data_IF_575907119863
#
_entry.id   IF_575907119863
#
_cell.length_a   1.000
_cell.length_b   1.000
_cell.length_c   1.000
_cell.angle_alpha   90.00
_cell.angle_beta   90.00
_cell.angle_gamma   90.00
#
_symmetry.space_group_name_H-M   'P 1'
#
loop_
_entity.id
_entity.type
_entity.pdbx_description
1 polymer ?
#
# COMPACT_ATOMS: atom_id res chain seq x y z
N UNK A 1 -12.91 2.38 18.67
CA UNK A 1 -11.61 1.84 19.15
C UNK A 1 -10.98 2.02 20.76
N UNK A 2 -10.88 2.94 21.13
CA UNK A 2 -10.49 3.42 22.23
C UNK A 2 -11.01 2.98 23.50
N UNK A 3 -12.49 3.60 23.51
CA UNK A 3 -13.76 2.50 24.94
C UNK A 3 -13.59 1.03 24.89
N UNK A 4 -12.94 0.31 23.20
CA UNK A 4 -13.31 -1.07 23.10
C UNK A 4 -11.56 -1.96 23.51
N UNK A 5 -10.77 -1.32 23.71
CA UNK A 5 -9.22 -1.41 24.10
C UNK A 5 -8.16 -1.78 22.95
N UNK A 6 -8.57 -0.90 22.48
CA UNK A 6 -7.20 -0.94 20.74
C UNK A 6 -7.87 -0.93 19.86
N UNK A 7 -7.14 -1.75 18.52
CA UNK A 7 -7.38 -2.44 17.50
C UNK A 7 -5.96 -2.26 16.56
N UNK A 8 -7.03 -2.87 15.21
CA UNK A 8 -5.74 -2.22 13.92
C UNK A 8 -6.05 -1.49 13.14
N UNK A 9 -5.34 -0.85 12.82
CA UNK A 9 -5.84 0.10 11.40
C UNK A 9 -5.04 -0.22 10.24
N UNK A 10 -5.33 -0.57 9.22
CA UNK A 10 -4.98 -0.76 7.72
C UNK A 10 -5.24 -0.28 6.69
N UNK A 11 -4.37 0.86 6.24
CA UNK A 11 -5.02 1.81 4.94
C UNK A 11 -4.07 1.37 3.73
N UNK A 12 -4.80 1.50 2.94
CA UNK A 12 -4.50 0.97 1.95
C UNK A 12 -3.96 2.33 0.90
N UNK A 13 -2.58 2.41 0.49
CA UNK A 13 -1.85 3.57 -0.01
C UNK A 13 -1.75 2.67 -1.31
N UNK A 14 -0.59 3.11 -1.88
CA UNK A 14 0.04 2.61 -3.16
C UNK A 14 1.49 3.04 -3.01
N UNK A 15 2.39 2.20 -3.97
CA UNK A 15 4.14 2.81 -4.34
C UNK A 15 3.75 3.92 -4.93
N UNK A 16 2.96 4.38 -5.42
CA UNK A 16 2.28 5.94 -6.36
C UNK A 16 2.56 6.80 -5.24
N UNK A 17 2.78 6.62 -3.80
CA UNK A 17 2.51 7.40 -2.72
C UNK A 17 4.17 7.66 -2.51
N UNK A 18 5.14 7.10 -2.81
CA UNK A 18 6.21 6.75 -2.78
C UNK A 18 7.22 7.48 -3.69
N UNK A 19 6.70 7.10 -5.06
CA UNK A 19 7.96 7.24 -5.89
C UNK A 19 6.46 7.74 -6.96
N UNK A 20 7.46 8.67 -7.94
CA UNK A 20 7.05 9.50 -9.52
C UNK A 20 6.94 8.21 -10.01
N UNK A 21 5.78 8.51 -11.22
CA UNK A 21 5.54 7.65 -12.38
C UNK A 21 4.63 8.82 -13.71
N UNK A 22 5.40 8.53 -15.04
CA UNK A 22 5.17 9.43 -16.05
C UNK A 22 3.40 8.76 -16.44
N UNK A 23 2.74 7.05 -16.08
CA UNK A 23 2.07 6.39 -16.28
C UNK A 23 0.95 7.03 -14.85
N UNK A 24 1.22 7.51 -14.25
CA UNK A 24 0.19 7.72 -13.29
C UNK A 24 0.21 9.80 -12.66
N UNK A 25 -1.78 9.62 -12.53
CA UNK A 25 -1.65 11.21 -12.51
C UNK A 25 -0.91 11.94 -11.04
N UNK A 26 -0.55 13.14 -10.54
CA UNK A 26 -0.14 13.86 -10.02
C UNK A 26 -1.11 13.82 -8.66
N UNK A 27 -2.26 13.90 -8.68
CA UNK A 27 -3.29 13.95 -7.40
C UNK A 27 -3.39 12.66 -7.25
N UNK A 28 -3.22 11.65 -7.88
CA UNK A 28 -3.26 10.21 -7.13
C UNK A 28 -1.70 9.91 -6.30
N UNK A 29 -1.13 10.48 -7.06
CA UNK A 29 0.58 10.36 -6.23
C UNK A 29 0.36 10.93 -4.77
N UNK A 30 -0.32 12.24 -5.45
CA UNK A 30 -0.51 13.48 -3.94
C UNK A 30 -1.36 12.64 -2.63
N UNK A 31 -2.61 11.96 -3.18
CA UNK A 31 -3.38 11.10 -2.47
C UNK A 31 -3.12 10.32 -1.72
N UNK A 32 -2.07 8.94 -2.33
CA UNK A 32 -1.25 7.96 -1.67
C UNK A 32 -0.34 8.43 -0.95
N UNK A 33 0.54 9.58 -0.93
CA UNK A 33 1.67 10.13 0.01
C UNK A 33 0.79 10.79 1.37
N UNK A 34 -0.51 11.22 1.08
CA UNK A 34 -1.58 12.00 2.13
C UNK A 34 -1.81 10.92 2.90
N UNK A 35 -2.40 9.53 2.32
CA UNK A 35 -2.40 8.56 3.08
C UNK A 35 -1.26 7.65 4.10
N UNK A 36 -0.14 7.81 3.28
CA UNK A 36 1.03 7.30 3.74
C UNK A 36 1.21 8.12 4.98
N UNK A 37 1.73 9.19 4.80
CA UNK A 37 1.71 10.39 6.39
C UNK A 37 0.83 10.32 7.49
N UNK A 38 -0.45 10.54 6.88
CA UNK A 38 -1.55 10.31 8.00
C UNK A 38 -1.66 8.66 8.86
N UNK A 39 -1.07 7.79 7.94
CA UNK A 39 -0.85 6.52 9.10
C UNK A 39 0.25 6.56 9.80
N UNK A 40 1.29 7.40 9.24
CA UNK A 40 2.22 7.21 10.69
C UNK A 40 2.00 8.46 11.78
N UNK A 41 1.05 9.41 11.28
CA UNK A 41 0.80 10.49 12.44
C UNK A 41 -0.20 9.99 13.47
N UNK A 42 -1.11 8.83 12.69
CA UNK A 42 -2.33 8.27 13.55
C UNK A 42 -1.72 6.99 14.48
N UNK A 43 -0.60 6.69 13.87
CA UNK A 43 0.15 5.25 14.90
C UNK A 43 0.67 5.78 15.95
N UNK A 44 1.74 7.18 15.72
CA UNK A 44 2.33 7.83 16.90
C UNK A 44 1.04 8.47 18.10
N UNK A 45 0.08 8.85 17.23
CA UNK A 45 -1.00 9.75 18.06
C UNK A 45 -1.63 8.66 19.17
N UNK A 46 -2.11 7.80 18.66
CA UNK A 46 -2.92 6.14 19.07
C UNK A 46 -2.31 5.33 19.58
N UNK A 47 -0.70 5.26 19.55
CA UNK A 47 -0.13 4.02 20.00
C UNK A 47 -0.59 3.52 21.93
N UNK A 48 -0.37 4.28 22.67
CA UNK A 48 -1.22 4.95 23.95
C UNK A 48 -2.30 4.08 24.13
N UNK A 49 -3.26 4.12 23.00
CA UNK A 49 -4.43 3.32 23.57
C UNK A 49 -4.69 2.05 23.04
N UNK A 50 -3.50 1.54 22.49
CA UNK A 50 -3.49 0.14 21.79
C UNK A 50 -4.28 0.22 20.61
N UNK A 51 -4.13 1.37 20.06
CA UNK A 51 -4.53 0.96 17.91
C UNK A 51 -2.87 1.28 17.72
N UNK A 52 -2.94 0.04 16.90
CA UNK A 52 -2.01 -0.32 15.54
C UNK A 52 -2.44 0.49 14.01
N UNK A 53 -1.87 1.26 13.60
CA UNK A 53 -1.61 2.27 12.30
C UNK A 53 -0.61 1.86 11.24
N UNK A 54 -1.22 0.97 10.66
CA UNK A 54 -0.39 0.35 9.40
C UNK A 54 -0.63 0.96 7.67
N UNK A 55 0.37 0.95 7.05
CA UNK A 55 -0.06 0.84 5.32
C UNK A 55 0.72 -0.37 4.63
N UNK A 56 -0.42 -0.44 3.75
CA UNK A 56 -0.07 -1.44 2.40
C UNK A 56 0.14 -0.56 0.85
N UNK A 57 1.17 -0.75 0.80
CA UNK A 57 1.13 0.12 -0.28
C UNK A 57 1.69 -1.24 -1.69
N UNK A 58 0.54 -1.59 -2.38
CA UNK A 58 0.61 -2.57 -3.63
C UNK A 58 1.14 -1.68 -4.61
N UNK A 59 1.93 -2.46 -5.50
CA UNK A 59 2.27 -1.87 -6.63
C UNK A 59 1.77 -2.28 -8.33
N UNK A 60 2.29 -3.32 -9.25
CA UNK A 60 1.42 -2.86 -10.14
C UNK A 60 0.05 -4.35 -10.54
N UNK A 61 -1.07 -3.60 -9.84
CA UNK A 61 -2.45 -4.97 -10.17
C UNK A 61 -2.99 -4.93 -11.02
N UNK A 62 -3.61 -6.33 -11.23
CA UNK A 62 -4.71 -6.41 -12.30
C UNK A 62 -5.71 -5.41 -12.40
N UNK A 63 -5.76 -5.05 -13.44
CA UNK A 63 -6.47 -3.75 -14.51
C UNK A 63 -7.97 -3.71 -13.60
N UNK A 64 -8.19 -2.32 -12.97
CA UNK A 64 -9.66 -2.29 -12.68
C UNK A 64 -10.50 -1.75 -13.63
N UNK A 65 -11.76 -1.70 -13.22
CA UNK A 65 -12.29 -0.20 -14.31
C UNK A 65 -12.19 0.85 -14.62
N UNK A 66 -11.91 1.73 -13.06
CA UNK A 66 -11.13 2.70 -13.17
C UNK A 66 -9.64 3.08 -13.36
N UNK A 67 -9.08 1.69 -14.05
CA UNK A 67 -7.31 1.87 -14.46
C UNK A 67 -7.42 2.63 -15.46
N UNK A 68 -7.90 3.37 -16.43
CA UNK A 68 -7.52 4.17 -17.28
C UNK A 68 -6.83 3.75 -18.64
N UNK A 69 -5.83 4.32 -18.74
CA UNK A 69 -4.61 4.08 -19.32
C UNK A 69 -3.47 3.03 -18.88
N UNK A 70 -3.57 3.04 -17.78
CA UNK A 70 -2.68 2.17 -17.50
C UNK A 70 -3.58 0.25 -17.33
N UNK A 71 -4.37 0.43 -18.12
CA UNK A 71 -4.91 -0.93 -18.62
C UNK A 71 -4.47 -1.20 -19.56
N UNK A 72 -3.98 -0.29 -20.30
CA UNK A 72 -3.70 -0.85 -22.05
C UNK A 72 -2.31 -1.81 -21.47
N UNK A 73 -2.61 -2.66 -22.57
CA UNK A 73 -1.05 -4.04 -22.21
C UNK A 73 0.56 -3.77 -23.03
N UNK A 74 0.11 -2.02 -23.77
CA UNK A 74 1.41 -1.72 -23.87
C UNK A 74 2.27 -1.26 -22.86
N UNK A 75 1.70 -0.49 -21.97
CA UNK A 75 1.95 0.28 -20.80
C UNK A 75 1.85 -0.52 -19.83
N UNK A 76 1.42 -1.68 -19.67
CA UNK A 76 1.21 -3.24 -18.90
C UNK A 76 2.88 -3.50 -19.08
N UNK A 77 2.99 -4.01 -20.26
CA UNK A 77 4.03 -4.76 -20.78
C UNK A 77 5.80 -3.93 -20.43
N UNK A 78 5.72 -2.49 -20.55
CA UNK A 78 6.46 -1.38 -20.55
C UNK A 78 6.93 -1.96 -18.82
N UNK A 79 5.72 -1.10 -18.02
CA UNK A 79 5.55 -1.62 -16.55
C UNK A 79 6.18 -2.47 -15.85
N UNK A 80 5.78 -3.84 -16.96
CA UNK A 80 6.56 -5.25 -16.17
C UNK A 80 8.27 -5.52 -16.57
N UNK A 81 8.53 -4.66 -17.31
CA UNK A 81 10.06 -4.86 -17.68
C UNK A 81 11.14 -4.45 -16.69
N UNK A 82 10.17 -3.61 -15.76
CA UNK A 82 10.88 -2.75 -13.93
C UNK A 82 10.69 -3.13 -12.88
N UNK A 83 9.87 -4.00 -12.76
CA UNK A 83 9.55 -4.96 -12.01
C UNK A 83 10.40 -6.01 -11.79
N UNK A 84 11.04 -6.67 -10.81
CA UNK A 84 11.88 -7.42 -10.37
C UNK A 84 11.31 -8.96 -10.63
N UNK A 85 10.21 -9.31 -10.19
CA UNK A 85 9.12 -10.52 -10.26
C UNK A 85 8.67 -10.36 -11.51
N UNK A 86 9.19 -9.61 -12.84
CA UNK A 86 8.57 -9.74 -14.09
C UNK A 86 6.66 -10.31 -14.08
N UNK A 87 6.27 -9.91 -13.14
CA UNK A 87 4.55 -10.35 -13.02
C UNK A 87 4.20 -9.11 -12.19
N UNK A 88 2.74 -8.87 -12.67
CA UNK A 88 1.95 -8.09 -11.44
C UNK A 88 1.75 -8.64 -10.46
N UNK A 89 1.39 -8.15 -9.45
CA UNK A 89 0.73 -9.09 -7.93
C UNK A 89 -0.74 -9.32 -8.31
N UNK A 90 -1.33 -9.78 -7.24
CA UNK A 90 -2.70 -10.56 -7.39
C UNK A 90 -3.11 -10.22 -6.47
N UNK A 91 -4.44 -10.26 -6.01
CA UNK A 91 -5.45 -9.16 -4.92
C UNK A 91 -4.92 -9.97 -3.86
N UNK A 92 -5.23 -11.32 -4.04
CA UNK A 92 -4.62 -12.08 -2.41
C UNK A 92 -3.46 -12.06 -1.72
N UNK A 93 -2.40 -11.61 -2.71
CA UNK A 93 -1.27 -11.27 -2.25
C UNK A 93 -1.38 -9.96 -1.50
N UNK A 94 -2.27 -8.54 -1.82
CA UNK A 94 -2.14 -7.35 -0.96
C UNK A 94 -3.28 -7.86 0.51
N UNK A 95 -4.19 -8.98 -0.03
CA UNK A 95 -4.93 -9.33 1.60
C UNK A 95 -3.98 -9.96 2.48
N UNK A 96 -3.27 -10.69 2.02
CA UNK A 96 -2.57 -11.64 2.74
C UNK A 96 -1.60 -10.72 3.87
N UNK A 97 -1.52 -9.60 3.47
CA UNK A 97 -0.16 -8.46 3.84
C UNK A 97 -1.43 -7.67 5.02
N UNK A 98 -2.35 -7.50 4.28
CA UNK A 98 -3.37 -6.40 5.43
C UNK A 98 -3.87 -7.94 6.57
N UNK A 99 -4.40 -8.99 6.25
CA UNK A 99 -4.88 -9.97 7.34
C UNK A 99 -3.25 -9.82 8.01
N UNK A 100 -2.72 -9.82 7.89
CA UNK A 100 -0.90 -10.28 8.58
C UNK A 100 -1.26 -8.62 9.84
N UNK A 101 -1.48 -7.62 8.97
CA UNK A 101 -1.07 -6.53 9.66
C UNK A 101 -2.96 -6.10 10.32
N UNK A 102 -3.78 -7.44 10.46
CA UNK A 102 -4.87 -6.84 11.21
C UNK A 102 -4.97 -7.81 12.27
N UNK A 103 -4.08 -9.21 12.12
CA UNK A 103 -3.95 -9.91 13.18
C UNK A 103 -2.93 -9.52 14.27
N UNK A 104 -3.49 -10.36 15.67
CA UNK A 104 -2.51 -9.84 16.97
C UNK A 104 -1.01 -10.72 16.53
N UNK A 105 -0.35 -10.87 15.14
CA UNK A 105 0.65 -11.51 14.81
C UNK A 105 1.53 -10.51 14.38
N UNK A 106 0.67 -8.98 14.20
CA UNK A 106 1.92 -8.12 13.82
C UNK A 106 1.52 -6.95 15.55
N UNK A 107 1.28 -7.79 16.64
CA UNK A 107 1.28 -6.78 17.33
C UNK A 107 2.42 -5.73 18.19
N UNK A 108 3.26 -5.95 18.05
CA UNK A 108 4.45 -4.67 17.66
C UNK A 108 4.66 -3.90 16.82
N UNK A 109 3.85 -4.24 15.24
CA UNK A 109 3.89 -3.11 14.01
C UNK A 109 2.89 -2.06 14.13
N UNK A 110 3.49 -1.04 14.45
CA UNK A 110 2.73 0.40 13.95
C UNK A 110 3.51 0.87 13.30
N UNK A 111 2.81 1.85 12.34
CA UNK A 111 3.98 2.99 11.65
C UNK A 111 4.75 2.83 10.57
N UNK A 112 4.03 1.42 10.03
CA UNK A 112 4.87 0.77 8.78
C UNK A 112 4.54 0.38 7.89
N UNK A 113 5.46 0.18 6.79
CA UNK A 113 4.78 0.47 5.50
C UNK A 113 5.22 -1.20 4.88
N UNK A 114 4.19 -1.80 3.90
CA UNK A 114 4.17 -2.88 3.51
C UNK A 114 4.12 -2.57 2.34
N UNK A 115 4.92 -3.16 1.29
CA UNK A 115 5.60 -3.09 -0.02
C UNK A 115 5.07 -4.24 -0.80
N UNK A 116 3.66 -4.01 -1.23
CA UNK A 116 3.39 -5.77 -2.01
C UNK A 116 3.35 -5.21 -3.82
N UNK A 117 4.85 -4.84 -3.97
CA UNK A 117 5.15 -4.66 -5.11
C UNK A 117 6.10 -5.35 -6.53
N UNK A 118 6.27 -6.63 -5.69
CA UNK A 118 7.44 -7.48 -6.75
C UNK A 118 8.46 -6.75 -6.45
N UNK A 119 8.93 -6.00 -5.41
CA UNK A 119 10.58 -5.15 -5.54
C UNK A 119 10.43 -4.19 -6.76
N UNK A 120 9.16 -3.53 -7.21
CA UNK A 120 9.60 -2.15 -7.92
C UNK A 120 10.18 -0.97 -7.14
N UNK A 121 10.04 -0.60 -6.13
CA UNK A 121 10.70 0.49 -5.67
C UNK A 121 12.11 -0.22 -4.70
N UNK A 122 12.63 -1.44 -4.30
CA UNK A 122 13.63 -1.94 -3.81
C UNK A 122 15.37 -1.52 -4.87
N UNK A 123 14.61 -0.91 -5.92
CA UNK A 123 15.73 -0.70 -6.88
C UNK A 123 15.86 1.08 -7.28
#
# INVERSE_FOLDING_TARGET
MVANGGGSIVNLSSIAGIIGSEHVHMAYNASKAAVRLMTKSAAVQHAKDKIRVNSVHPGVMPPMRTSGRTADPSVRAERMRVIPMRRPGEVDEVAYAILFLASDESSYITGSEIHVDGGAIAI
#
